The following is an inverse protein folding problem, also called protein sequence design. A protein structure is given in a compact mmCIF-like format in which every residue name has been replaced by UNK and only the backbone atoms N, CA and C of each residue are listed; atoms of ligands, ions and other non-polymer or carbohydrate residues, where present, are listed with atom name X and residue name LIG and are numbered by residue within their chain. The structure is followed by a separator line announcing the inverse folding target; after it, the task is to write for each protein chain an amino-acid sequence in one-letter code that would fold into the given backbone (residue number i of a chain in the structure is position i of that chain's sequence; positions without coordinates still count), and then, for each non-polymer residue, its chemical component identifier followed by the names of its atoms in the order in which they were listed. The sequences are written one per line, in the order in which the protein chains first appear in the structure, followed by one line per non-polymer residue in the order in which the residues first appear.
data_IF_292043771800
#
_entry.id   IF_292043771800
#
_cell.length_a   1.000
_cell.length_b   1.000
_cell.length_c   1.000
_cell.angle_alpha   90.00
_cell.angle_beta   90.00
_cell.angle_gamma   90.00
#
_symmetry.space_group_name_H-M   'P 1'
#
loop_
_entity.id
_entity.type
_entity.pdbx_description
1 polymer ?
#
# COMPACT_ATOMS: atom_id res chain seq x y z
N UNK A 1 -19.98 0.64 1.63
CA UNK A 1 -20.31 0.78 0.79
C UNK A 1 -20.39 -1.06 0.18
N UNK A 2 -21.17 -1.11 -0.74
CA UNK A 2 -21.61 -2.43 -1.25
C UNK A 2 -20.55 -3.57 -1.77
N UNK A 3 -19.24 -2.84 -2.11
CA UNK A 3 -17.94 -3.34 -2.87
C UNK A 3 -17.28 -4.14 -1.40
N UNK A 4 -16.84 -3.54 -0.06
CA UNK A 4 -16.27 -3.95 1.32
C UNK A 4 -17.73 -4.94 1.56
N UNK A 5 -18.98 -4.31 1.98
CA UNK A 5 -20.28 -5.59 2.43
C UNK A 5 -20.32 -6.92 1.87
N UNK A 6 -19.60 -7.06 0.48
CA UNK A 6 -19.73 -8.12 -0.92
C UNK A 6 -18.72 -8.89 -0.30
N UNK A 7 -17.88 -8.41 0.13
CA UNK A 7 -16.39 -9.04 0.40
C UNK A 7 -16.25 -9.37 1.73
N UNK A 8 -16.90 -8.90 2.77
CA UNK A 8 -17.00 -8.92 4.09
C UNK A 8 -17.88 -10.46 4.20
N UNK A 9 -19.02 -10.03 3.53
CA UNK A 9 -20.05 -11.21 3.56
C UNK A 9 -19.38 -12.28 2.68
N UNK A 10 -18.58 -12.42 2.13
CA UNK A 10 -17.56 -13.76 1.00
C UNK A 10 -16.78 -14.13 2.50
N UNK A 11 -15.58 -13.08 2.72
CA UNK A 11 -14.69 -13.45 3.71
C UNK A 11 -15.70 -14.50 5.22
N UNK A 12 -17.25 -14.41 5.70
CA UNK A 12 -17.38 -14.93 6.70
C UNK A 12 -18.49 -16.20 5.79
N UNK A 13 -18.60 -16.14 5.29
CA UNK A 13 -19.45 -16.85 4.45
C UNK A 13 -18.23 -18.13 4.04
N UNK A 14 -17.09 -18.67 3.84
CA UNK A 14 -15.57 -19.35 4.12
C UNK A 14 -15.32 -19.48 5.44
N UNK A 15 -15.50 -18.90 6.42
CA UNK A 15 -14.82 -18.79 7.53
C UNK A 15 -13.61 -18.24 7.59
N UNK A 16 -13.52 -17.58 6.51
CA UNK A 16 -11.81 -16.97 6.69
C UNK A 16 -11.46 -15.94 8.01
N UNK A 17 -10.03 -16.62 8.30
CA UNK A 17 -9.59 -15.58 9.43
C UNK A 17 -8.55 -15.09 8.54
N UNK A 18 -8.07 -13.82 9.36
CA UNK A 18 -6.68 -13.22 9.20
C UNK A 18 -6.48 -11.86 8.18
N UNK A 19 -5.86 -11.97 7.56
CA UNK A 19 -5.35 -10.71 6.60
C UNK A 19 -5.90 -10.95 5.26
N UNK A 20 -6.78 -10.12 4.71
CA UNK A 20 -7.23 -10.23 3.24
C UNK A 20 -7.50 -9.65 2.50
N UNK A 21 -7.00 -9.06 1.35
CA UNK A 21 -6.72 -7.87 0.15
C UNK A 21 -7.67 -8.25 -0.63
N UNK A 22 -9.10 -7.90 -0.55
CA UNK A 22 -9.86 -8.09 -1.95
C UNK A 22 -9.66 -7.17 -2.90
N UNK A 23 -9.26 -7.92 -4.01
CA UNK A 23 -9.42 -7.44 -5.43
C UNK A 23 -10.75 -6.90 -5.87
N UNK A 24 -11.32 -5.94 -6.59
CA UNK A 24 -12.54 -5.94 -7.01
C UNK A 24 -12.98 -4.92 -7.78
N UNK A 25 -13.55 -5.29 -9.13
CA UNK A 25 -13.88 -3.98 -10.45
C UNK A 25 -15.27 -4.01 -10.67
N UNK A 26 -15.69 -2.72 -10.31
CA UNK A 26 -17.12 -2.78 -11.12
C UNK A 26 -16.95 -3.00 -12.62
N UNK A 27 -18.02 -3.57 -12.69
CA UNK A 27 -19.08 -3.81 -13.80
C UNK A 27 -19.90 -2.56 -14.31
N UNK A 28 -19.62 -1.87 -15.74
CA UNK A 28 -19.88 -0.57 -15.69
C UNK A 28 -21.32 -0.86 -16.90
N UNK A 29 -21.62 -1.97 -16.98
CA UNK A 29 -22.71 -2.59 -17.81
C UNK A 29 -24.03 -2.73 -16.79
N UNK A 30 -24.00 -2.84 -15.52
CA UNK A 30 -24.95 -3.06 -13.94
C UNK A 30 -24.32 -2.75 -13.13
N UNK A 31 -23.28 -1.50 -13.13
CA UNK A 31 -23.19 -1.19 -11.77
C UNK A 31 -22.43 -1.79 -10.30
N UNK A 32 -22.78 -3.55 -11.24
CA UNK A 32 -22.42 -4.31 -9.46
C UNK A 32 -20.72 -4.64 -9.61
N UNK A 33 -20.38 -4.59 -8.34
CA UNK A 33 -19.20 -4.88 -7.89
C UNK A 33 -18.87 -6.54 -7.95
N UNK A 34 -17.59 -6.79 -9.28
CA UNK A 34 -17.29 -8.16 -9.71
C UNK A 34 -15.91 -8.43 -8.61
N UNK A 35 -15.93 -9.23 -7.68
CA UNK A 35 -14.76 -9.73 -7.03
C UNK A 35 -14.00 -10.62 -8.18
N UNK A 36 -12.42 -9.97 -7.75
CA UNK A 36 -11.27 -10.55 -8.89
C UNK A 36 -10.34 -11.80 -8.23
N UNK A 37 -9.85 -11.08 -7.05
CA UNK A 37 -9.04 -12.38 -6.31
C UNK A 37 -9.24 -11.90 -4.68
N UNK A 38 -8.88 -13.10 -4.17
CA UNK A 38 -8.14 -12.53 -2.55
C UNK A 38 -7.57 -12.99 -2.51
N UNK A 39 -6.09 -11.70 -2.14
CA UNK A 39 -4.42 -12.52 -1.06
C UNK A 39 -4.99 -12.18 -0.31
N UNK A 40 -4.46 -13.81 0.55
CA UNK A 40 -4.50 -14.21 2.08
C UNK A 40 -3.02 -13.45 2.51
N UNK A 41 -2.80 -12.02 2.59
CA UNK A 41 -1.90 -11.51 3.08
C UNK A 41 -1.98 -9.93 3.26
N UNK A 42 -1.18 -9.56 3.87
CA UNK A 42 -1.80 -7.60 3.99
C UNK A 42 -1.07 -7.03 2.75
N UNK A 43 -2.14 -6.12 2.37
CA UNK A 43 -1.41 -4.87 1.12
C UNK A 43 -0.53 -4.34 1.00
N UNK A 44 0.26 -4.24 0.24
CA UNK A 44 1.66 -3.67 -0.28
C UNK A 44 0.97 -2.42 0.54
N UNK A 45 -0.23 -1.28 0.06
CA UNK A 45 -0.53 -0.54 0.86
C UNK A 45 -1.10 -0.29 2.13
N UNK A 46 -0.45 -1.29 3.10
CA UNK A 46 -0.89 -1.49 4.34
C UNK A 46 -0.36 -0.10 5.44
N UNK A 47 0.49 0.63 4.58
CA UNK A 47 0.75 1.69 5.29
C UNK A 47 -0.18 2.81 5.17
N UNK A 48 -0.89 3.04 3.69
CA UNK A 48 -2.29 3.79 3.92
C UNK A 48 -3.00 3.66 4.48
N UNK A 49 -3.63 2.19 4.95
CA UNK A 49 -4.99 1.40 5.57
C UNK A 49 -4.50 2.04 6.82
N UNK A 50 -3.28 2.31 7.73
CA UNK A 50 -3.18 2.74 8.96
C UNK A 50 -3.32 4.11 8.90
N UNK A 51 -2.66 5.07 7.95
CA UNK A 51 -2.86 6.48 7.82
C UNK A 51 -4.28 6.79 7.79
N UNK A 52 -5.01 6.08 6.94
CA UNK A 52 -6.63 6.48 6.50
C UNK A 52 -7.51 5.82 8.32
N UNK A 53 -6.80 5.08 9.33
CA UNK A 53 -7.37 4.97 10.75
C UNK A 53 -7.57 3.87 10.64
N UNK A 54 -7.41 2.91 9.88
CA UNK A 54 -7.64 1.14 9.97
C UNK A 54 -6.46 0.53 10.15
N UNK A 55 -5.19 0.67 11.00
CA UNK A 55 -3.80 -0.12 11.54
C UNK A 55 -4.47 -1.59 11.15
N UNK A 56 -4.74 -2.43 9.94
CA UNK A 56 -4.69 -3.35 10.23
C UNK A 56 -3.74 -4.35 10.87
N UNK A 57 -2.10 -4.20 11.04
CA UNK A 57 -1.52 -4.26 11.58
C UNK A 57 -1.33 -4.60 13.04
N UNK A 58 -2.29 -3.46 13.69
CA UNK A 58 -2.22 -3.16 14.85
C UNK A 58 -3.47 -4.22 15.69
N UNK A 59 -4.32 -4.02 14.67
CA UNK A 59 -5.60 -4.74 15.25
C UNK A 59 -4.65 -6.75 15.18
N UNK A 60 -4.26 -7.01 14.16
CA UNK A 60 -3.93 -8.14 14.51
C UNK A 60 -2.88 -8.61 15.57
N UNK A 61 -2.02 -7.76 15.85
CA UNK A 61 -1.44 -7.91 17.06
C UNK A 61 -2.37 -7.92 17.87
N UNK A 62 -3.45 -7.14 18.39
CA UNK A 62 -4.02 -7.18 19.70
C UNK A 62 -5.05 -8.58 19.57
N UNK A 63 -5.43 -9.01 18.01
CA UNK A 63 -6.44 -9.99 18.62
C UNK A 63 -4.85 -11.39 18.00
N UNK A 64 -4.07 -11.45 18.02
CA UNK A 64 -2.76 -12.59 18.64
C UNK A 64 -2.82 -12.77 20.31
N UNK A 65 -2.59 -11.40 20.62
CA UNK A 65 -2.48 -11.31 22.51
C UNK A 65 -4.11 -11.52 22.48
N UNK A 66 -5.21 -12.10 22.38
CA UNK A 66 -6.63 -12.49 22.76
C UNK A 66 -7.33 -11.10 23.11
N UNK A 67 -6.59 -9.93 22.55
CA UNK A 67 -7.57 -8.72 22.92
C UNK A 67 -8.50 -8.29 21.38
N UNK A 68 -9.87 -8.09 22.01
CA UNK A 68 -10.56 -8.07 21.50
C UNK A 68 -11.02 -6.43 21.47
N UNK A 69 -10.94 -6.43 19.70
CA UNK A 69 -11.06 -4.53 19.17
C UNK A 69 -11.94 -4.47 18.46
N UNK A 70 -12.89 -3.34 18.84
CA UNK A 70 -14.54 -3.30 17.93
C UNK A 70 -13.61 -2.85 17.03
N UNK A 71 -14.05 -3.34 15.28
CA UNK A 71 -14.18 -3.38 14.03
C UNK A 71 -14.22 -1.38 13.90
N UNK A 72 -13.45 -0.83 13.74
CA UNK A 72 -13.73 0.64 13.00
C UNK A 72 -14.34 0.69 11.11
N UNK A 73 -15.36 1.00 11.31
CA UNK A 73 -15.78 1.13 9.88
C UNK A 73 -15.66 2.51 9.25
N UNK A 74 -14.97 3.41 10.13
CA UNK A 74 -14.89 4.75 9.67
C UNK A 74 -12.73 4.78 9.03
N UNK A 75 -13.26 5.75 8.53
CA UNK A 75 -11.78 5.87 7.48
C UNK A 75 -10.86 7.01 6.75
N UNK A 76 -10.43 7.53 7.02
CA UNK A 76 -10.25 8.67 6.48
C UNK A 76 -10.07 8.62 4.64
N UNK A 77 -10.40 9.86 4.38
CA UNK A 77 -10.49 9.82 2.50
C UNK A 77 -9.33 10.87 2.11
N UNK A 78 -8.53 11.09 0.94
CA UNK A 78 -8.02 12.02 0.14
C UNK A 78 -6.28 11.55 0.93
N UNK A 79 -6.11 10.61 1.25
CA UNK A 79 -5.02 10.14 1.97
C UNK A 79 -4.10 9.67 0.52
N UNK A 80 -2.67 10.57 -0.07
CA UNK A 80 -2.12 10.21 -1.44
C UNK A 80 -1.08 9.15 -0.54
N UNK A 81 -0.78 8.37 -1.64
CA UNK A 81 0.37 6.53 -0.80
C UNK A 81 1.20 6.67 -2.41
N UNK A 82 2.49 6.71 -1.53
CA UNK A 82 3.64 6.98 -2.72
C UNK A 82 4.62 5.26 -2.41
N UNK A 83 4.65 4.57 -3.33
CA UNK A 83 5.85 3.76 -3.20
C UNK A 83 7.09 4.37 -4.18
N UNK A 84 8.08 4.46 -2.77
CA UNK A 84 9.31 5.18 -2.53
C UNK A 84 10.28 4.30 -4.03
N UNK A 85 10.15 3.19 -4.19
CA UNK A 85 11.20 2.92 -5.65
C UNK A 85 10.63 3.57 -6.61
N UNK A 86 9.25 3.13 -6.94
CA UNK A 86 8.55 3.04 -8.16
C UNK A 86 8.58 4.93 -8.64
N UNK A 87 8.16 5.57 -7.53
CA UNK A 87 8.15 6.83 -7.56
C UNK A 87 9.69 7.48 -7.68
N UNK A 88 10.41 7.15 -7.59
CA UNK A 88 11.83 7.66 -7.73
C UNK A 88 12.62 7.22 -9.12
N UNK A 89 12.41 5.80 -8.98
CA UNK A 89 12.64 5.68 -10.60
C UNK A 89 11.86 6.32 -11.85
N UNK A 90 10.38 6.30 -11.33
CA UNK A 90 9.73 7.03 -12.03
C UNK A 90 10.45 8.63 -12.27
N UNK A 91 10.45 9.01 -11.39
CA UNK A 91 11.13 10.59 -11.07
C UNK A 91 12.16 10.92 -12.07
N UNK A 92 13.36 10.31 -11.47
CA UNK A 92 14.60 9.83 -12.56
C UNK A 92 14.15 9.60 -13.88
N UNK A 93 13.73 9.26 -14.47
CA UNK A 93 13.41 8.91 -16.14
C UNK A 93 12.51 9.47 -16.88
N UNK A 94 11.61 11.00 -15.92
CA UNK A 94 11.12 11.78 -16.74
C UNK A 94 11.99 13.24 -16.51
N UNK A 95 13.43 13.31 -15.45
CA UNK A 95 13.67 13.99 -15.17
C UNK A 95 14.84 14.04 -16.12
N UNK A 96 15.36 12.41 -16.55
CA UNK A 96 16.52 12.54 -17.68
C UNK A 96 15.60 13.48 -19.08
N UNK A 97 14.66 12.53 -19.16
CA UNK A 97 13.31 12.99 -20.30
C UNK A 97 13.32 14.59 -20.91
N UNK A 98 13.51 15.63 -19.19
CA UNK A 98 13.41 16.62 -19.36
C UNK A 98 12.01 16.98 -19.39
N UNK A 99 11.26 15.99 -19.40
CA UNK A 99 9.20 16.08 -19.38
C UNK A 99 8.26 16.79 -17.96
N UNK A 100 9.61 16.81 -17.16
CA UNK A 100 8.76 16.70 -15.69
C UNK A 100 8.77 18.50 -15.41
N UNK A 101 7.66 18.92 -15.17
CA UNK A 101 7.05 20.13 -14.35
C UNK A 101 8.06 20.47 -13.00
N UNK A 102 8.25 22.35 -12.74
CA UNK A 102 8.47 22.36 -11.31
C UNK A 102 7.05 21.99 -10.59
N UNK A 103 6.54 22.14 -10.95
CA UNK A 103 4.78 22.09 -9.97
C UNK A 103 4.83 20.34 -9.54
N UNK A 104 5.15 19.39 -10.48
CA UNK A 104 5.08 17.82 -10.69
C UNK A 104 6.05 17.76 -8.87
N UNK A 105 7.59 18.86 -9.11
CA UNK A 105 8.55 18.25 -8.49
C UNK A 105 7.97 18.42 -6.83
N UNK A 106 7.65 19.63 -6.88
CA UNK A 106 6.93 19.97 -5.52
C UNK A 106 6.03 19.12 -5.14
N UNK A 107 5.03 18.96 -6.02
CA UNK A 107 4.37 17.90 -5.39
C UNK A 107 4.58 16.58 -4.95
N UNK A 108 5.65 15.71 -6.02
CA UNK A 108 6.51 14.64 -5.39
C UNK A 108 7.26 14.93 -3.60
N UNK A 109 7.38 16.11 -3.69
CA UNK A 109 8.01 16.47 -2.24
C UNK A 109 7.04 16.43 -1.43
N UNK A 110 5.74 16.58 -1.33
CA UNK A 110 4.31 16.90 -0.26
C UNK A 110 4.82 16.23 0.94
N UNK A 111 5.00 16.65 2.04
CA UNK A 111 4.81 15.81 3.28
C UNK A 111 3.81 14.98 3.58
N UNK A 112 2.73 15.43 2.95
CA UNK A 112 1.27 14.79 3.51
C UNK A 112 1.04 13.45 2.56
N UNK A 113 2.16 12.65 1.99
CA UNK A 113 2.32 11.65 0.95
C UNK A 113 2.23 10.76 2.16
N UNK A 114 1.63 9.48 2.49
CA UNK A 114 2.25 8.33 3.00
C UNK A 114 2.91 7.62 2.35
N UNK A 115 4.10 7.37 2.68
CA UNK A 115 5.45 6.64 2.32
C UNK A 115 5.31 5.14 2.36
N UNK A 116 5.39 4.14 1.37
CA UNK A 116 5.62 2.73 1.18
C UNK A 116 6.67 2.09 2.31
N UNK A 117 8.19 3.12 2.58
CA UNK A 117 9.03 2.53 3.08
C UNK A 117 9.33 3.52 4.04
N UNK A 118 10.09 5.20 3.69
CA UNK A 118 10.35 5.95 4.37
C UNK A 118 9.49 6.33 5.31
N UNK A 119 10.25 6.38 6.49
CA UNK A 119 9.45 6.79 7.92
C UNK A 119 10.53 7.84 8.33
N UNK A 120 10.36 8.83 8.95
CA UNK A 120 11.04 9.83 9.89
C UNK A 120 11.26 9.14 10.95
N UNK A 121 10.81 8.18 11.62
CA UNK A 121 11.13 8.02 13.21
C UNK A 121 12.02 6.33 12.85
N UNK A 122 12.03 5.94 11.82
CA UNK A 122 13.11 4.53 11.16
C UNK A 122 13.57 4.69 10.30
N UNK A 123 14.73 5.36 10.14
CA UNK A 123 14.89 5.64 8.86
C UNK A 123 15.81 3.75 8.31
N UNK A 124 16.39 3.48 9.25
CA UNK A 124 16.69 1.56 8.39
C UNK A 124 16.24 1.04 8.04
N UNK A 125 14.97 0.42 7.64
CA UNK A 125 14.63 0.10 6.64
C UNK A 125 15.00 0.97 5.68
N UNK A 126 14.69 2.12 5.19
CA UNK A 126 15.28 2.78 4.02
C UNK A 126 16.61 2.13 3.41
N UNK A 127 17.64 2.80 4.48
CA UNK A 127 18.94 2.55 4.30
C UNK A 127 19.30 1.08 3.45
N UNK A 128 18.85 -0.13 4.62
CA UNK A 128 18.59 -1.59 4.17
C UNK A 128 18.20 -1.27 2.60
N UNK A 129 17.08 -0.72 2.30
CA UNK A 129 16.41 -1.58 0.93
C UNK A 129 17.47 -0.71 -0.44
N UNK A 130 18.12 0.46 -0.23
CA UNK A 130 18.92 0.76 -0.67
C UNK A 130 20.52 0.15 -0.72
N UNK A 131 20.70 0.02 0.41
CA UNK A 131 22.18 -0.91 0.43
C UNK A 131 21.62 -2.44 -0.55
N UNK A 132 20.34 -3.13 -0.50
CA UNK A 132 20.10 -3.76 -1.43
C UNK A 132 19.76 -4.13 -2.25
N UNK A 133 19.61 -3.04 -3.33
CA UNK A 133 18.97 -2.15 -4.61
C UNK A 133 20.61 -2.29 -5.29
N UNK A 134 21.49 -1.46 -4.80
CA UNK A 134 22.96 -1.06 -5.05
C UNK A 134 23.74 -2.71 -5.43
N UNK A 135 23.41 -3.30 -3.96
CA UNK A 135 24.35 -4.59 -4.40
C UNK A 135 23.50 -5.73 -5.68
N UNK A 136 22.39 -5.65 -5.70
CA UNK A 136 21.68 -6.27 -6.76
C UNK A 136 22.17 -6.01 -8.40
N UNK A 137 21.82 -4.60 -8.07
CA UNK A 137 22.71 -3.84 -9.88
C UNK A 137 24.06 -4.17 -9.64
N UNK A 138 25.14 -4.09 -9.05
CA UNK A 138 26.30 -4.44 -9.02
C UNK A 138 26.64 -5.65 -9.36
N UNK A 139 25.79 -6.80 -9.03
CA UNK A 139 25.92 -8.38 -9.21
C UNK A 139 25.34 -8.64 -11.05
N UNK A 140 24.78 -7.62 -11.26
CA UNK A 140 23.60 -7.63 -12.38
C UNK A 140 25.14 -7.51 -13.89
N UNK A 141 25.93 -6.01 -13.37
CA UNK A 141 26.66 -5.45 -14.33
C UNK A 141 28.34 -6.46 -13.96
N UNK A 142 28.27 -7.26 -13.01
CA UNK A 142 29.86 -8.31 -13.04
C UNK A 142 29.34 -9.24 -13.71
N UNK A 143 27.86 -9.82 -14.14
CA UNK A 143 28.18 -11.06 -14.68
C UNK A 143 27.85 -11.33 -16.53
N UNK A 144 27.80 -9.40 -16.77
CA UNK A 144 28.25 -9.62 -18.40
C UNK A 144 29.45 -9.20 -18.88
#
# INVERSE_FOLDING_TARGET
PAAADNSLRLLRTIGYHGFAEVEVKMDPRHGEYKMIEINARTSLQNTLAGACGADIAHVAYLDAGGQVEEPSLSFRNSILWTEDFLDTVSFLKHLGRRDISIGEIVDSLNPRKVRSVAAWDDPVPLFSWVVTLSSRALRRVSHR
#
